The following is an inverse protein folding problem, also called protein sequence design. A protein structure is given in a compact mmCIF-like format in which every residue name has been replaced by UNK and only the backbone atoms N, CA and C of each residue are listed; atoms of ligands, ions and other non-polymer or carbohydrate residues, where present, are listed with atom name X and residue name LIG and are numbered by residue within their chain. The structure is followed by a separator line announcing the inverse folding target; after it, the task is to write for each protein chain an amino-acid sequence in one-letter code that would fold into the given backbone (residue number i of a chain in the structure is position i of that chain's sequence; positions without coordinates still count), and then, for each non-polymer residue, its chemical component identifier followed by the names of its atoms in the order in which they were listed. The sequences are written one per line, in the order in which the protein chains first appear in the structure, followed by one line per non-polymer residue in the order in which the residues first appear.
data_IF_698168084869
#
_entry.id   IF_698168084869
#
_cell.length_a   1.000
_cell.length_b   1.000
_cell.length_c   1.000
_cell.angle_alpha   90.00
_cell.angle_beta   90.00
_cell.angle_gamma   90.00
#
_symmetry.space_group_name_H-M   'P 1'
#
loop_
_entity.id
_entity.type
_entity.pdbx_description
1 polymer ?
#
# COMPACT_ATOMS: atom_id res chain seq x y z
N UNK A 1 -7.93 24.70 -18.14
CA UNK A 1 -7.85 23.74 -19.53
C UNK A 1 -6.80 23.12 -19.14
N UNK A 2 -6.59 22.40 -18.13
CA UNK A 2 -6.21 21.05 -17.45
C UNK A 2 -6.41 20.03 -16.58
N UNK A 3 -7.86 20.01 -16.51
CA UNK A 3 -8.81 20.01 -15.69
C UNK A 3 -8.22 17.98 -14.83
N UNK A 4 -8.33 17.07 -16.80
CA UNK A 4 -7.66 16.03 -16.78
C UNK A 4 -6.61 15.52 -16.11
N UNK A 5 -5.36 16.82 -16.43
CA UNK A 5 -4.15 16.16 -15.36
C UNK A 5 -4.57 16.68 -14.44
N UNK A 6 -5.07 17.49 -13.22
CA UNK A 6 -5.52 17.65 -12.05
C UNK A 6 -5.86 16.59 -11.06
N UNK A 7 -6.71 15.87 -11.84
CA UNK A 7 -7.82 14.61 -11.35
C UNK A 7 -6.62 13.66 -11.51
N UNK A 8 -5.77 13.28 -12.29
CA UNK A 8 -4.66 12.22 -12.36
C UNK A 8 -3.72 12.63 -11.26
N UNK A 9 -3.59 14.01 -11.28
CA UNK A 9 -2.35 14.07 -10.16
C UNK A 9 -2.58 13.81 -9.18
N UNK A 10 -4.29 14.23 -8.51
CA UNK A 10 -4.98 14.30 -7.50
C UNK A 10 -5.12 12.59 -7.26
N UNK A 11 -5.31 11.43 -8.12
CA UNK A 11 -5.23 10.36 -7.62
C UNK A 11 -3.98 9.53 -7.65
N UNK A 12 -2.60 10.23 -8.17
CA UNK A 12 -1.43 9.46 -7.78
C UNK A 12 -1.18 9.90 -6.78
N UNK A 13 -1.63 11.17 -5.95
CA UNK A 13 -1.17 11.91 -4.60
C UNK A 13 -2.21 11.16 -3.59
N UNK A 14 -2.70 10.45 -3.67
CA UNK A 14 -3.66 9.28 -2.73
C UNK A 14 -3.06 8.32 -2.64
N UNK A 15 -2.87 7.68 -4.13
CA UNK A 15 -2.16 6.43 -4.48
C UNK A 15 -1.07 6.68 -3.69
N UNK A 16 0.11 7.76 -3.56
CA UNK A 16 1.09 7.42 -3.02
C UNK A 16 0.79 7.59 -1.19
N UNK A 17 -0.15 8.36 -0.50
CA UNK A 17 -0.48 8.10 0.98
C UNK A 17 -1.04 6.84 1.08
N UNK A 18 -1.95 5.95 0.33
CA UNK A 18 -2.29 4.72 0.61
C UNK A 18 -1.42 3.96 0.29
N UNK A 19 0.11 3.62 -0.24
CA UNK A 19 1.53 3.11 0.32
C UNK A 19 2.04 3.71 1.35
N UNK A 20 2.16 4.86 1.57
CA UNK A 20 2.85 5.09 3.16
C UNK A 20 1.60 4.40 4.01
N UNK A 21 0.24 4.55 3.97
CA UNK A 21 -0.58 3.92 5.00
C UNK A 21 0.04 2.56 5.35
N UNK A 22 -0.20 1.03 3.88
CA UNK A 22 0.33 0.46 4.18
C UNK A 22 1.44 0.16 4.94
N UNK A 23 3.02 0.66 4.79
CA UNK A 23 3.85 0.40 4.91
C UNK A 23 3.68 0.72 6.55
N UNK A 24 3.35 1.48 6.93
CA UNK A 24 3.19 1.91 8.06
C UNK A 24 2.57 1.04 9.23
N UNK A 25 1.12 0.79 8.28
CA UNK A 25 0.57 -0.80 9.10
C UNK A 25 1.55 -2.23 8.96
N UNK A 26 2.09 -2.50 8.11
CA UNK A 26 2.70 -3.63 8.03
C UNK A 26 3.84 -3.21 9.08
N UNK A 27 4.66 -2.35 9.43
CA UNK A 27 5.74 -2.34 10.96
C UNK A 27 4.99 -1.99 12.32
N UNK A 28 3.79 -1.45 11.98
CA UNK A 28 3.13 -1.36 13.25
C UNK A 28 2.56 -2.80 13.80
N UNK A 29 2.20 -3.55 12.91
CA UNK A 29 1.92 -4.71 12.62
C UNK A 29 2.91 -5.74 12.89
N UNK A 30 4.38 -5.72 12.57
CA UNK A 30 5.52 -5.86 12.70
C UNK A 30 6.42 -5.49 13.78
N UNK A 31 6.36 -4.83 14.84
CA UNK A 31 6.76 -4.61 16.11
C UNK A 31 5.32 -4.65 17.34
N UNK A 32 4.07 -5.47 16.75
CA UNK A 32 3.19 -6.30 18.19
C UNK A 32 2.28 -4.37 18.55
N UNK A 33 2.78 -3.17 18.08
CA UNK A 33 1.89 -1.76 18.54
C UNK A 33 0.59 -2.64 17.78
N UNK A 34 0.05 -3.01 17.05
CA UNK A 34 -1.44 -3.46 16.57
C UNK A 34 -1.48 -4.87 16.54
N UNK A 35 -2.97 -5.65 16.48
CA UNK A 35 -3.25 -6.79 16.71
C UNK A 35 -3.92 -7.55 15.57
N UNK A 36 -3.49 -7.93 14.57
CA UNK A 36 -4.07 -8.20 13.31
C UNK A 36 -5.19 -9.51 13.42
N UNK A 37 -5.29 -9.85 14.75
CA UNK A 37 -6.51 -10.49 15.12
C UNK A 37 -7.97 -9.48 15.15
N UNK A 38 -7.40 -8.30 15.50
CA UNK A 38 -8.79 -7.68 15.26
C UNK A 38 -9.07 -7.01 13.46
N UNK A 39 -10.02 -7.75 13.75
CA UNK A 39 -10.92 -7.84 12.52
C UNK A 39 -11.02 -6.11 11.50
N UNK A 40 -11.06 -4.87 12.66
CA UNK A 40 -10.64 -4.05 12.00
C UNK A 40 -9.55 -3.73 11.50
N UNK A 41 -8.63 -4.01 12.11
CA UNK A 41 -7.16 -4.24 11.70
C UNK A 41 -6.55 -4.82 10.38
N UNK A 42 -7.52 -6.33 10.00
CA UNK A 42 -7.55 -7.02 9.28
C UNK A 42 -8.23 -6.45 7.90
N UNK A 43 -9.21 -5.46 7.86
CA UNK A 43 -10.10 -5.05 6.86
C UNK A 43 -9.00 -3.69 6.61
N UNK A 44 -8.71 -3.08 7.53
CA UNK A 44 -7.69 -1.81 6.78
C UNK A 44 -6.26 -2.32 6.01
N UNK A 45 -5.52 -3.27 6.51
CA UNK A 45 -4.26 -4.21 5.89
C UNK A 45 -4.84 -4.72 4.60
N UNK A 46 -6.22 -5.64 4.38
CA UNK A 46 -6.49 -6.36 3.19
C UNK A 46 -6.73 -5.25 2.29
N UNK A 47 -7.73 -3.89 2.77
CA UNK A 47 -7.85 -2.78 2.34
C UNK A 47 -7.08 -2.14 1.35
N UNK A 48 -5.93 -2.49 1.96
CA UNK A 48 -4.60 -1.38 1.77
C UNK A 48 -3.90 -2.28 0.21
N UNK A 49 -3.82 -3.28 0.99
CA UNK A 49 -3.08 -4.97 -0.29
C UNK A 49 -4.05 -4.41 -1.34
N UNK A 50 -4.83 -4.78 -0.94
CA UNK A 50 -6.11 -4.87 -2.22
C UNK A 50 -6.02 -3.82 -3.41
N UNK A 51 -5.79 -2.63 -2.61
CA UNK A 51 -5.59 -1.05 -3.55
C UNK A 51 -4.35 -1.04 -3.99
N UNK A 52 -3.33 -1.62 -3.22
CA UNK A 52 -1.97 -1.35 -3.94
C UNK A 52 -1.47 -2.35 -4.44
N UNK A 53 -1.75 -3.65 -4.32
CA UNK A 53 -1.01 -5.02 -4.79
C UNK A 53 -1.25 -4.88 -6.74
N UNK A 54 -2.36 -4.52 -7.33
CA UNK A 54 -2.36 -3.99 -8.96
C UNK A 54 -1.21 -3.40 -9.49
N UNK A 55 -0.76 -2.16 -8.96
CA UNK A 55 0.31 -1.51 -9.25
C UNK A 55 1.79 -1.66 -8.80
N UNK A 56 1.67 -2.31 -7.37
CA UNK A 56 2.30 -2.85 -6.49
C UNK A 56 3.42 -3.66 -7.56
N UNK A 57 2.01 -5.10 -7.70
CA UNK A 57 2.59 -6.32 -8.57
C UNK A 57 3.90 -6.04 -9.75
N UNK A 58 3.19 -4.82 -10.72
CA UNK A 58 3.58 -4.41 -11.83
C UNK A 58 5.17 -4.26 -11.97
N UNK A 59 5.33 -3.53 -10.27
CA UNK A 59 6.51 -2.70 -10.14
C UNK A 59 7.13 -3.91 -10.16
N UNK A 60 6.82 -4.69 -9.34
CA UNK A 60 7.65 -6.30 -8.80
C UNK A 60 8.42 -6.82 -9.65
N UNK A 61 7.54 -7.04 -10.44
CA UNK A 61 8.05 -7.86 -11.80
C UNK A 61 9.58 -7.00 -12.20
N UNK A 62 9.59 -6.01 -12.50
CA UNK A 62 11.12 -5.34 -12.67
C UNK A 62 12.08 -4.97 -11.33
N UNK A 63 11.25 -5.92 -10.08
CA UNK A 63 12.53 -5.62 -9.13
C UNK A 63 13.13 -7.14 -9.32
N UNK A 64 14.55 -7.27 -9.36
CA UNK A 64 15.56 -8.52 -8.86
C UNK A 64 14.81 -8.66 -7.71
N UNK A 65 14.85 -10.36 -7.44
CA UNK A 65 14.60 -11.12 -6.40
C UNK A 65 15.31 -10.85 -5.21
N UNK A 66 14.87 -10.07 -3.93
CA UNK A 66 15.37 -9.62 -2.91
C UNK A 66 15.62 -10.99 -2.21
N UNK A 67 15.72 -11.94 -2.39
CA UNK A 67 15.61 -13.35 -1.63
C UNK A 67 15.08 -13.13 -0.16
N UNK A 68 13.76 -13.37 -0.18
CA UNK A 68 13.08 -13.99 0.61
C UNK A 68 13.28 -12.78 2.27
N UNK A 69 13.70 -12.01 2.52
CA UNK A 69 13.31 -10.85 3.27
C UNK A 69 11.97 -10.33 3.00
N UNK A 70 11.44 -10.19 3.81
CA UNK A 70 10.20 -10.01 4.05
C UNK A 70 10.17 -8.00 4.77
#
# INVERSE_FOLDING_TARGET
MLAILDVIMLVLRIYTWLVIAMVIVSWLVAFNVINTRNDFVRMVDDFLRRVTEPALSRIRRFMPDLGGID
#
